data_IF_505375853950
#
_entry.id   IF_505375853950
#
_cell.length_a   1.000
_cell.length_b   1.000
_cell.length_c   1.000
_cell.angle_alpha   90.00
_cell.angle_beta   90.00
_cell.angle_gamma   90.00
#
_symmetry.space_group_name_H-M   'P 1'
#
loop_
_entity.id
_entity.type
_entity.pdbx_description
1 polymer ?
#
# COMPACT_ATOMS: atom_id res chain seq x y z
N UNK A 1 25.91 -18.97 46.79
CA UNK A 1 25.60 -17.47 46.57
C UNK A 1 25.76 -17.24 45.08
N UNK A 2 26.48 -18.27 44.16
CA UNK A 2 26.49 -18.06 42.41
C UNK A 2 25.26 -18.74 41.83
N UNK A 3 24.36 -19.46 42.36
CA UNK A 3 23.04 -20.28 41.98
C UNK A 3 21.80 -19.71 42.00
N UNK A 4 21.72 -18.62 43.25
CA UNK A 4 20.64 -17.94 43.17
C UNK A 4 20.98 -16.30 42.24
N UNK A 5 22.26 -15.92 41.89
CA UNK A 5 22.27 -15.09 40.72
C UNK A 5 22.13 -15.31 39.35
N UNK A 6 22.52 -17.09 38.81
CA UNK A 6 22.41 -17.08 38.06
C UNK A 6 20.70 -17.35 37.56
N UNK A 7 19.87 -17.85 38.67
CA UNK A 7 18.45 -17.95 38.40
C UNK A 7 17.92 -16.54 37.81
N UNK A 8 18.25 -15.63 38.93
CA UNK A 8 17.72 -14.06 38.83
C UNK A 8 17.74 -13.11 37.23
N UNK A 9 19.47 -13.34 37.12
CA UNK A 9 19.91 -12.78 35.80
C UNK A 9 18.96 -13.76 34.65
N UNK A 10 19.14 -15.39 34.51
CA UNK A 10 17.98 -15.84 33.67
C UNK A 10 16.53 -15.43 33.68
N UNK A 11 15.81 -15.04 34.64
CA UNK A 11 14.67 -14.64 34.62
C UNK A 11 14.79 -12.85 34.22
N UNK A 12 15.58 -12.49 34.58
CA UNK A 12 15.52 -11.03 34.32
C UNK A 12 16.15 -10.25 32.30
N UNK A 13 17.14 -11.07 32.01
CA UNK A 13 17.33 -11.19 30.82
C UNK A 13 16.16 -11.52 29.34
N UNK A 14 14.98 -12.21 29.38
CA UNK A 14 13.68 -11.96 28.87
C UNK A 14 13.18 -11.15 28.79
N UNK A 15 12.93 -10.09 30.01
CA UNK A 15 12.26 -8.84 30.69
C UNK A 15 12.91 -8.08 29.65
N UNK A 16 14.38 -7.73 29.46
CA UNK A 16 15.16 -6.77 28.57
C UNK A 16 14.83 -6.48 27.14
N UNK A 17 14.96 -8.04 26.56
CA UNK A 17 14.32 -7.92 25.44
C UNK A 17 12.73 -7.42 24.78
N UNK A 18 12.01 -7.25 25.87
CA UNK A 18 10.45 -6.84 25.44
C UNK A 18 10.24 -5.70 24.91
N UNK A 19 11.30 -4.57 25.25
CA UNK A 19 11.53 -3.13 25.23
C UNK A 19 12.23 -2.75 23.72
N UNK A 20 12.49 -3.31 22.70
CA UNK A 20 13.04 -2.89 21.60
C UNK A 20 12.25 -3.28 20.31
N UNK A 21 11.12 -3.99 20.57
CA UNK A 21 10.09 -3.37 19.17
C UNK A 21 9.19 -2.81 19.09
N UNK A 22 9.51 -1.22 19.68
CA UNK A 22 8.21 -0.03 19.72
C UNK A 22 8.85 0.78 18.51
N UNK A 23 10.02 1.08 17.70
CA UNK A 23 10.73 2.30 17.43
C UNK A 23 9.95 2.71 15.90
N UNK A 24 9.76 1.26 14.89
CA UNK A 24 9.32 1.52 13.72
C UNK A 24 7.90 1.16 13.86
N UNK A 25 7.07 2.08 14.00
CA UNK A 25 5.55 1.87 13.85
C UNK A 25 5.72 3.53 13.53
N UNK A 26 4.32 3.35 12.29
CA UNK A 26 3.74 4.67 11.35
C UNK A 26 3.18 5.13 12.50
N UNK A 27 2.35 6.74 12.87
CA UNK A 27 1.88 7.03 13.89
C UNK A 27 0.37 6.92 13.25
N UNK A 28 0.24 5.27 12.66
CA UNK A 28 -1.12 5.14 12.60
C UNK A 28 -0.98 3.42 11.77
N UNK A 29 -1.98 2.90 11.99
CA UNK A 29 -1.82 1.62 12.70
C UNK A 29 -2.44 0.94 10.93
N UNK A 30 -2.59 1.52 10.00
CA UNK A 30 -2.44 1.21 8.64
C UNK A 30 -2.34 2.25 7.40
N UNK A 31 -1.86 2.00 6.23
CA UNK A 31 -2.61 2.97 4.93
C UNK A 31 -2.66 2.37 4.19
N UNK A 32 -3.11 2.70 2.76
CA UNK A 32 -3.97 2.15 1.76
C UNK A 32 -3.80 2.57 0.85
N UNK A 33 -3.34 1.93 -0.40
CA UNK A 33 -3.11 2.50 -2.10
C UNK A 33 -4.23 2.91 -2.66
N UNK A 34 -4.41 4.11 -3.30
CA UNK A 34 -5.27 4.80 -4.12
C UNK A 34 -4.69 4.72 -5.36
N UNK A 35 -5.52 4.49 -6.56
CA UNK A 35 -5.13 4.03 -7.93
C UNK A 35 -5.99 4.96 -8.53
N UNK A 36 -6.03 6.13 -9.59
CA UNK A 36 -6.82 6.62 -9.93
C UNK A 36 -6.20 6.72 -11.33
N UNK A 37 -7.62 7.28 -12.26
CA UNK A 37 -7.50 7.37 -14.01
C UNK A 37 -7.49 8.29 -14.26
N UNK A 38 -7.10 9.23 -15.76
CA UNK A 38 -7.97 10.49 -16.51
C UNK A 38 -9.37 9.87 -16.35
N UNK A 39 -10.14 10.87 -16.73
CA UNK A 39 -11.69 10.78 -17.12
C UNK A 39 -12.04 9.98 -18.13
N UNK A 40 -12.72 9.37 -18.20
CA UNK A 40 -13.23 7.96 -19.28
C UNK A 40 -12.37 7.31 -19.93
N UNK A 41 -11.17 7.63 -18.71
CA UNK A 41 -9.87 6.02 -18.68
C UNK A 41 -10.34 4.40 -17.64
N UNK A 42 -11.23 3.93 -18.30
CA UNK A 42 -11.46 2.65 -17.52
C UNK A 42 -9.81 1.92 -17.63
N UNK A 43 -9.39 1.77 -16.08
CA UNK A 43 -7.94 0.28 -16.10
C UNK A 43 -8.51 -0.78 -14.92
N UNK A 44 -8.80 -1.73 -15.18
CA UNK A 44 -8.59 -2.64 -13.91
C UNK A 44 -7.35 -3.12 -13.80
N UNK A 45 -7.05 -3.02 -12.45
CA UNK A 45 -5.74 -3.60 -11.92
C UNK A 45 -5.73 -5.05 -11.08
N UNK A 46 -4.83 -5.50 -11.95
CA UNK A 46 -4.80 -7.05 -11.39
C UNK A 46 -4.05 -6.91 -10.49
N UNK A 47 -3.28 -6.10 -10.09
CA UNK A 47 -2.68 -6.01 -8.30
C UNK A 47 -1.58 -5.40 -8.16
N UNK A 48 -1.52 -4.40 -7.10
CA UNK A 48 -0.26 -3.48 -6.60
C UNK A 48 0.21 -4.04 -5.67
N UNK A 49 1.28 -4.59 -5.52
CA UNK A 49 1.65 -5.02 -4.49
C UNK A 49 2.65 -4.07 -3.84
N UNK A 50 3.54 -4.26 -2.48
CA UNK A 50 3.99 -3.08 -1.57
C UNK A 50 5.18 -3.92 -1.07
N UNK A 51 6.44 -3.36 -1.00
CA UNK A 51 7.33 -3.61 0.16
C UNK A 51 7.77 -2.47 0.45
N UNK A 52 7.71 -2.55 2.01
CA UNK A 52 7.90 -1.96 3.12
C UNK A 52 9.24 -1.85 3.36
N UNK A 53 9.84 -0.81 4.01
CA UNK A 53 11.29 -0.33 4.45
C UNK A 53 12.09 -1.23 5.29
N UNK A 54 11.10 -2.68 5.53
CA UNK A 54 11.68 -3.68 6.14
C UNK A 54 11.49 -5.07 5.64
N UNK A 55 11.56 -4.55 4.11
CA UNK A 55 12.12 -6.29 3.32
C UNK A 55 10.42 -6.65 3.09
N UNK A 56 9.48 -6.25 3.97
CA UNK A 56 7.99 -7.07 4.09
C UNK A 56 7.34 -6.87 2.70
N UNK A 57 6.96 -7.86 1.95
CA UNK A 57 5.61 -8.14 1.10
C UNK A 57 4.44 -7.85 1.50
N UNK A 58 3.65 -6.82 0.80
CA UNK A 58 1.67 -6.82 0.55
C UNK A 58 1.17 -7.09 -0.38
N UNK A 59 1.26 -8.35 -0.85
CA UNK A 59 0.91 -8.54 -1.95
C UNK A 59 -1.05 -8.17 -1.93
N UNK A 60 -1.47 -7.62 -3.57
CA UNK A 60 -2.86 -6.93 -3.44
C UNK A 60 -2.98 -6.09 -2.47
N UNK A 61 -2.42 -5.14 -1.96
CA UNK A 61 -2.64 -4.16 -1.39
C UNK A 61 -3.79 -2.73 -2.14
N UNK A 62 -3.48 -3.36 -3.33
CA UNK A 62 -4.99 -3.01 -4.14
C UNK A 62 -5.02 -3.59 -5.54
N UNK A 63 -6.32 -3.72 -5.62
CA UNK A 63 -6.67 -4.63 -6.80
C UNK A 63 -7.88 -4.35 -7.34
N UNK A 64 -8.59 -3.95 -8.39
CA UNK A 64 -9.82 -3.87 -9.32
C UNK A 64 -10.01 -2.47 -9.48
N UNK A 65 -10.90 -1.99 -9.97
CA UNK A 65 -11.12 -0.88 -10.49
C UNK A 65 -10.40 0.19 -10.04
N UNK A 66 -9.65 0.83 -10.90
CA UNK A 66 -9.23 2.18 -11.09
C UNK A 66 -10.14 3.57 -10.68
N UNK A 67 -9.49 4.20 -10.01
CA UNK A 67 -10.98 5.37 -9.36
C UNK A 67 -10.89 6.46 -10.78
N UNK A 68 -11.93 5.83 -11.66
CA UNK A 68 -12.15 6.98 -12.97
C UNK A 68 -13.59 7.52 -12.71
N UNK A 69 -13.51 9.02 -13.46
CA UNK A 69 -14.80 9.79 -13.40
C UNK A 69 -15.12 9.75 -15.08
N UNK A 70 -16.49 10.02 -14.71
CA UNK A 70 -17.32 10.07 -16.39
C UNK A 70 -18.42 11.73 -16.05
N UNK A 71 -17.66 12.42 -16.20
CA UNK A 71 -18.82 13.67 -16.24
C UNK A 71 -19.50 13.36 -17.16
N UNK A 72 -20.81 14.38 -17.21
CA UNK A 72 -22.40 14.04 -18.18
C UNK A 72 -21.54 14.78 -19.07
N UNK A 73 -21.23 16.06 -18.65
CA UNK A 73 -20.85 16.93 -20.26
C UNK A 73 -19.93 16.50 -20.82
N UNK A 74 -19.13 16.12 -22.31
CA UNK A 74 -18.63 15.33 -22.46
C UNK A 74 -17.71 16.64 -23.34
N UNK A 75 -18.78 17.10 -23.52
CA UNK A 75 -18.75 18.48 -24.78
C UNK A 75 -17.71 19.55 -23.97
N UNK A 76 -18.02 19.82 -22.72
CA UNK A 76 -17.01 20.49 -21.77
C UNK A 76 -16.05 19.66 -21.15
N UNK A 77 -15.94 18.72 -20.53
CA UNK A 77 -14.68 17.73 -20.16
C UNK A 77 -13.39 18.17 -21.31
N UNK A 78 -12.64 18.05 -21.00
CA UNK A 78 -11.09 17.72 -21.79
C UNK A 78 -11.02 16.49 -20.77
N UNK A 79 -11.04 15.89 -21.69
CA UNK A 79 -10.69 14.01 -21.31
C UNK A 79 -9.20 13.88 -20.42
N UNK A 80 -8.73 15.05 -21.51
CA UNK A 80 -6.99 15.16 -21.32
C UNK A 80 -6.56 15.59 -20.08
N UNK A 81 -5.43 14.67 -19.65
CA UNK A 81 -5.09 15.16 -17.81
C UNK A 81 -5.33 14.19 -17.06
N UNK A 82 -5.17 14.78 -15.97
CA UNK A 82 -5.79 14.09 -14.33
C UNK A 82 -6.51 14.91 -14.03
N UNK A 83 -8.05 14.65 -13.65
CA UNK A 83 -9.03 15.07 -12.93
C UNK A 83 -8.77 15.59 -11.32
N UNK A 84 -8.75 17.06 -11.71
CA UNK A 84 -9.02 17.97 -10.17
C UNK A 84 -9.05 17.24 -8.84
N UNK A 85 -10.40 16.34 -8.92
CA UNK A 85 -10.35 15.48 -7.60
C UNK A 85 -10.30 13.91 -7.93
N UNK A 86 -9.56 13.27 -8.18
CA UNK A 86 -9.02 12.16 -8.34
C UNK A 86 -9.56 10.98 -6.91
N UNK A 87 -10.62 10.19 -6.98
CA UNK A 87 -10.50 8.90 -6.37
C UNK A 87 -9.48 7.95 -5.94
N UNK A 88 -9.36 7.11 -4.70
CA UNK A 88 -8.69 6.05 -4.77
C UNK A 88 -8.89 5.18 -5.17
N UNK A 89 -10.61 4.70 -5.63
CA UNK A 89 -10.81 3.46 -6.72
C UNK A 89 -10.97 2.52 -5.80
N UNK A 90 -11.04 1.05 -5.76
CA UNK A 90 -10.95 -0.02 -5.11
C UNK A 90 -9.44 -0.11 -4.37
N UNK A 91 -9.75 -0.94 -3.16
CA UNK A 91 -8.70 -1.36 -2.06
C UNK A 91 -8.75 -1.37 -0.99
N UNK A 92 -7.89 -1.73 -0.20
CA UNK A 92 -7.81 -2.35 1.30
C UNK A 92 -6.99 -1.38 2.50
N UNK A 93 -7.17 -1.23 3.41
CA UNK A 93 -6.14 -1.17 4.41
C UNK A 93 -5.36 -2.03 4.88
N UNK A 94 -4.00 -1.78 4.95
CA UNK A 94 -2.37 -2.30 4.85
C UNK A 94 -2.42 -2.66 5.90
N UNK A 95 -2.77 -3.33 7.08
CA UNK A 95 -2.49 -3.00 8.37
C UNK A 95 -0.72 -3.69 8.81
N UNK A 96 -0.29 -3.47 10.16
CA UNK A 96 0.97 -3.76 10.30
C UNK A 96 2.17 -3.49 9.37
N UNK A 97 1.97 -3.02 8.82
CA UNK A 97 2.85 -2.33 7.22
C UNK A 97 3.96 -1.09 8.10
N UNK A 98 4.89 -1.19 7.38
CA UNK A 98 5.73 0.15 7.81
C UNK A 98 5.55 1.28 6.12
N UNK A 99 6.09 2.19 6.00
CA UNK A 99 5.93 3.03 4.76
C UNK A 99 6.58 2.18 3.26
N UNK A 100 5.72 2.10 2.45
CA UNK A 100 6.29 1.45 1.27
C UNK A 100 7.49 2.36 0.82
N UNK A 101 8.62 1.38 0.58
CA UNK A 101 9.99 1.63 -0.23
C UNK A 101 9.75 0.94 -1.87
N UNK A 102 8.52 0.41 -2.17
CA UNK A 102 8.62 -0.37 -3.58
C UNK A 102 7.32 -0.58 -3.58
N UNK A 103 6.96 0.27 -4.90
CA UNK A 103 5.22 -0.55 -5.34
C UNK A 103 5.42 -1.41 -6.52
N UNK A 104 4.91 -2.45 -6.73
CA UNK A 104 4.75 -2.96 -8.16
C UNK A 104 3.40 -2.82 -8.73
N UNK A 105 2.75 -2.40 -9.72
CA UNK A 105 1.22 -2.34 -10.08
C UNK A 105 1.54 -3.36 -11.28
N UNK A 106 0.94 -3.71 -11.83
CA UNK A 106 0.45 -4.38 -12.86
C UNK A 106 -1.24 -3.89 -13.05
N UNK A 107 -1.99 -3.86 -14.46
CA UNK A 107 -3.10 -3.07 -14.56
C UNK A 107 -3.02 -3.66 -16.28
N UNK A 108 -4.85 -4.00 -16.48
CA UNK A 108 -5.19 -3.60 -18.35
C UNK A 108 -5.71 -2.34 -18.09
N UNK A 109 -5.50 -1.83 -19.40
CA UNK A 109 -6.36 -0.55 -20.25
C UNK A 109 -7.51 -1.01 -20.44
N UNK A 110 -8.86 -0.58 -20.91
CA UNK A 110 -9.75 -1.32 -21.13
C UNK A 110 -9.93 -0.60 -22.67
N UNK A 111 -9.12 0.86 -22.72
CA UNK A 111 -9.44 1.62 -23.84
C UNK A 111 -8.15 1.06 -24.74
N UNK A 112 -7.35 0.34 -24.67
CA UNK A 112 -6.06 -0.40 -25.08
C UNK A 112 -5.87 -1.70 -24.68
N UNK A 113 -6.32 -2.72 -25.62
CA UNK A 113 -6.42 -4.14 -25.01
C UNK A 113 -4.92 -4.58 -24.63
N UNK A 114 -4.40 -3.95 -23.73
CA UNK A 114 -2.80 -4.46 -23.22
C UNK A 114 -2.87 -4.22 -22.02
N UNK A 115 -1.65 -4.97 -21.01
CA UNK A 115 -1.25 -4.74 -20.07
C UNK A 115 -0.12 -4.08 -19.82
N UNK A 116 0.03 -3.46 -18.95
CA UNK A 116 0.80 -2.91 -18.19
C UNK A 116 1.49 -3.22 -17.26
N UNK A 117 3.04 -3.00 -16.86
CA UNK A 117 3.41 -2.76 -15.55
C UNK A 117 4.31 -1.42 -15.19
N UNK A 118 4.56 -1.46 -13.69
CA UNK A 118 5.15 -0.40 -13.64
C UNK A 118 5.93 -0.82 -11.89
N UNK A 119 6.69 -0.27 -12.20
CA UNK A 119 7.75 0.07 -10.47
C UNK A 119 7.68 1.33 -9.69
N UNK A 120 7.26 1.83 -8.74
CA UNK A 120 6.78 3.48 -8.50
C UNK A 120 8.03 3.04 -6.98
#
# INVERSE_FOLDING_TARGET
MSEFKVLLAAMLLPWLAGCANGAHRLPYDSWRLGLGTPNYMDVWIETADAVDVQERVFRRAMSGIGSTQHPKDIDSTDPRGWPEQPGAGAGKQVGGADVPRLIYVRWQSLVEPQTYEAYI
#
